data_IF_915332256125
#
_entry.id   IF_915332256125
#
_cell.length_a   1.000
_cell.length_b   1.000
_cell.length_c   1.000
_cell.angle_alpha   90.00
_cell.angle_beta   90.00
_cell.angle_gamma   90.00
#
_symmetry.space_group_name_H-M   'P 1'
#
loop_
_entity.id
_entity.type
_entity.pdbx_description
1 polymer ?
#
# COMPACT_ATOMS: atom_id res chain seq x y z
N UNK A 1 -12.74 -27.81 20.96
CA UNK A 1 -12.91 -27.47 19.96
C UNK A 1 -11.50 -27.28 19.40
N UNK A 2 -10.84 -27.24 18.19
CA UNK A 2 -9.63 -27.59 17.74
C UNK A 2 -9.05 -26.29 17.19
N UNK A 3 -7.66 -25.90 17.08
CA UNK A 3 -7.49 -24.65 16.71
C UNK A 3 -8.07 -24.11 15.25
N UNK A 4 -8.17 -24.95 14.68
CA UNK A 4 -8.49 -24.73 13.00
C UNK A 4 -9.91 -24.27 13.15
N UNK A 5 -10.80 -24.66 13.69
CA UNK A 5 -12.24 -25.07 13.95
C UNK A 5 -12.28 -23.49 14.17
N UNK A 6 -11.75 -23.30 15.85
CA UNK A 6 -11.51 -21.65 16.24
C UNK A 6 -11.64 -20.56 14.82
N UNK A 7 -10.55 -20.76 14.12
CA UNK A 7 -10.10 -19.53 13.08
C UNK A 7 -11.31 -19.78 12.30
N UNK A 8 -11.57 -20.95 11.51
CA UNK A 8 -12.56 -20.88 10.50
C UNK A 8 -13.72 -20.50 10.79
N UNK A 9 -14.06 -20.01 11.76
CA UNK A 9 -15.93 -19.81 12.30
C UNK A 9 -15.30 -17.92 12.72
N UNK A 10 -14.31 -17.27 12.51
CA UNK A 10 -14.19 -15.92 12.07
C UNK A 10 -14.25 -15.49 10.96
N UNK A 11 -14.58 -14.38 11.01
CA UNK A 11 -15.19 -13.12 9.93
C UNK A 11 -13.42 -12.67 9.22
N UNK A 12 -14.07 -12.56 8.08
CA UNK A 12 -11.79 -12.36 7.37
C UNK A 12 -12.85 -10.98 6.74
N UNK A 13 -11.57 -9.98 6.59
CA UNK A 13 -12.20 -8.53 6.21
C UNK A 13 -10.64 -8.27 5.27
N UNK A 14 -10.84 -7.57 4.24
CA UNK A 14 -9.72 -7.33 3.19
C UNK A 14 -9.87 -6.19 3.33
N UNK A 15 -8.57 -5.91 4.19
CA UNK A 15 -8.27 -4.34 4.08
C UNK A 15 -7.16 -3.85 3.08
N UNK A 16 -7.53 -2.27 2.58
CA UNK A 16 -6.61 -1.66 1.13
C UNK A 16 -6.15 -0.73 1.96
N UNK A 17 -5.20 -0.75 1.56
CA UNK A 17 -3.95 0.69 1.66
C UNK A 17 -3.13 0.66 0.38
N UNK A 18 -3.61 2.34 0.29
CA UNK A 18 -2.62 2.72 -0.84
C UNK A 18 -0.93 2.76 -0.05
N UNK A 19 -0.09 2.78 -0.63
CA UNK A 19 1.36 2.63 0.09
C UNK A 19 2.18 3.33 -0.81
N UNK A 20 3.64 4.32 -0.74
CA UNK A 20 3.85 4.70 -1.30
C UNK A 20 5.78 4.55 -0.64
N UNK A 21 6.57 4.64 -1.25
CA UNK A 21 8.00 4.52 -1.01
C UNK A 21 8.62 5.85 -1.40
N UNK A 22 9.28 6.52 -0.77
CA UNK A 22 9.65 7.55 -1.07
C UNK A 22 11.00 7.77 -0.22
N UNK A 23 12.31 7.61 -1.24
CA UNK A 23 13.04 7.77 -0.47
C UNK A 23 14.17 9.89 -0.55
N UNK A 24 13.96 10.71 0.09
CA UNK A 24 14.13 11.75 -0.63
C UNK A 24 15.91 11.73 0.11
N UNK A 25 16.76 12.38 -0.41
CA UNK A 25 17.93 13.20 -0.05
C UNK A 25 17.79 14.14 1.29
N UNK A 26 18.33 14.22 1.82
CA UNK A 26 18.28 15.19 2.91
C UNK A 26 19.42 15.91 2.38
N UNK A 27 19.10 17.49 2.67
CA UNK A 27 19.66 18.53 2.34
C UNK A 27 21.03 18.86 3.39
N UNK A 28 21.87 18.96 2.63
CA UNK A 28 23.42 18.99 3.07
C UNK A 28 23.27 19.95 4.08
N UNK A 29 22.72 21.13 4.53
CA UNK A 29 22.51 21.84 5.65
C UNK A 29 22.31 21.22 7.07
N UNK A 30 21.00 20.23 6.42
CA UNK A 30 20.34 19.59 7.60
C UNK A 30 21.05 18.49 7.94
N UNK A 31 21.79 18.01 6.95
CA UNK A 31 22.62 17.03 7.37
C UNK A 31 23.59 17.41 8.36
N UNK A 32 24.21 18.42 8.33
CA UNK A 32 25.42 19.16 9.03
C UNK A 32 24.74 19.57 10.34
N UNK A 33 23.81 20.56 10.35
CA UNK A 33 23.03 20.91 11.25
C UNK A 33 22.19 19.53 12.22
N UNK A 34 22.01 18.66 12.06
CA UNK A 34 21.41 17.23 12.65
C UNK A 34 22.72 16.63 12.85
N UNK A 35 23.91 16.16 12.41
CA UNK A 35 25.45 15.52 12.47
C UNK A 35 24.95 14.68 11.78
N UNK A 36 24.35 14.27 10.53
CA UNK A 36 23.87 12.98 9.74
C UNK A 36 24.83 12.72 8.90
N UNK A 37 25.18 11.71 8.35
CA UNK A 37 26.30 11.18 7.27
C UNK A 37 25.68 11.67 6.44
N UNK A 38 26.66 11.87 5.54
CA UNK A 38 26.49 12.78 3.97
C UNK A 38 25.67 11.41 3.04
N UNK A 39 25.83 10.62 3.02
CA UNK A 39 24.92 9.63 2.58
C UNK A 39 23.47 9.43 2.92
N UNK A 40 23.36 9.78 3.86
CA UNK A 40 21.90 10.08 4.95
C UNK A 40 20.77 10.31 3.89
N UNK A 41 19.70 9.21 4.14
CA UNK A 41 18.52 9.67 3.20
C UNK A 41 17.53 9.04 3.45
N UNK A 42 16.70 9.62 3.91
CA UNK A 42 15.64 9.89 4.67
C UNK A 42 14.45 8.33 3.73
N UNK A 43 13.95 8.03 4.69
CA UNK A 43 13.00 6.73 3.86
C UNK A 43 11.67 7.25 4.47
N UNK A 44 10.85 7.72 3.57
CA UNK A 44 9.18 7.54 4.25
C UNK A 44 8.54 6.68 3.01
N UNK A 45 7.98 5.94 3.91
CA UNK A 45 6.73 4.76 3.48
C UNK A 45 5.42 5.58 3.96
N UNK A 46 4.82 6.18 2.86
CA UNK A 46 3.70 6.96 2.58
C UNK A 46 2.78 5.71 2.63
N UNK A 47 1.22 5.93 3.58
CA UNK A 47 0.60 4.89 3.27
C UNK A 47 -1.13 5.62 3.47
N UNK A 48 -1.99 5.10 3.48
CA UNK A 48 -3.49 5.60 3.63
C UNK A 48 -4.12 4.34 3.42
N UNK A 49 -5.04 4.11 4.46
CA UNK A 49 -5.95 3.06 4.66
C UNK A 49 -7.02 3.37 3.83
N UNK A 50 -7.76 2.90 3.26
CA UNK A 50 -8.99 3.45 2.38
C UNK A 50 -10.11 2.22 3.09
N UNK A 51 -10.19 1.27 3.69
CA UNK A 51 -10.98 0.91 3.99
C UNK A 51 -11.61 -0.37 4.34
N UNK A 52 -12.63 -1.58 4.10
CA UNK A 52 -12.44 -2.99 4.26
C UNK A 52 -13.52 -3.62 3.49
N UNK A 53 -13.45 -4.98 2.24
CA UNK A 53 -14.58 -5.38 2.36
C UNK A 53 -14.38 -7.20 3.00
N UNK A 54 -15.56 -7.10 2.81
CA UNK A 54 -15.53 -9.43 3.25
C UNK A 54 -15.20 -9.57 2.44
N UNK A 55 -15.25 -9.09 0.67
CA UNK A 55 -15.70 -10.08 0.04
C UNK A 55 -14.35 -9.94 -1.07
N UNK A 56 -12.93 -11.02 -0.60
CA UNK A 56 -12.06 -10.79 -1.57
C UNK A 56 -12.08 -10.78 -2.94
N UNK A 57 -13.07 -11.25 -3.59
CA UNK A 57 -13.05 -10.44 -5.03
C UNK A 57 -13.25 -9.04 -5.12
N UNK A 58 -13.83 -8.68 -4.37
CA UNK A 58 -14.85 -7.21 -4.02
C UNK A 58 -13.92 -6.40 -3.89
N UNK A 59 -12.93 -6.70 -2.88
CA UNK A 59 -11.63 -6.15 -2.26
C UNK A 59 -10.30 -5.94 -4.06
N UNK A 60 -9.97 -6.81 -4.79
CA UNK A 60 -9.77 -7.07 -5.97
C UNK A 60 -10.32 -6.27 -6.69
N UNK A 61 -11.41 -6.47 -7.35
CA UNK A 61 -12.34 -5.34 -7.99
C UNK A 61 -11.75 -3.99 -8.09
N UNK A 62 -11.87 -3.72 -6.74
CA UNK A 62 -11.86 -2.24 -5.97
C UNK A 62 -10.09 -1.30 -6.30
N UNK A 63 -9.26 -2.48 -6.17
CA UNK A 63 -8.10 -2.20 -6.33
C UNK A 63 -7.96 -2.36 -8.09
N UNK A 64 -8.00 -3.06 -8.70
CA UNK A 64 -7.87 -3.04 -10.28
C UNK A 64 -8.72 -2.31 -11.44
N UNK A 65 -9.62 -1.85 -10.56
CA UNK A 65 -10.57 -0.23 -11.23
C UNK A 65 -10.08 1.15 -10.71
N UNK A 66 -9.01 0.83 -9.78
CA UNK A 66 -8.55 1.93 -8.89
C UNK A 66 -9.69 2.84 -8.47
N UNK A 67 -10.79 2.18 -7.59
CA UNK A 67 -11.79 3.05 -7.04
C UNK A 67 -11.69 4.08 -6.12
N UNK A 68 -12.19 5.36 -5.93
CA UNK A 68 -11.88 6.56 -5.44
C UNK A 68 -10.69 7.23 -5.52
N UNK A 69 -10.38 7.00 -7.08
CA UNK A 69 -8.76 7.66 -7.07
C UNK A 69 -8.00 7.24 -5.75
N UNK A 70 -7.97 5.79 -5.49
CA UNK A 70 -6.59 5.51 -3.99
C UNK A 70 -5.73 5.96 -4.94
N UNK A 71 -5.33 6.06 -6.09
CA UNK A 71 -4.12 6.06 -6.74
C UNK A 71 -3.56 7.74 -6.43
N UNK A 72 -4.63 8.55 -5.89
CA UNK A 72 -3.99 10.02 -6.10
C UNK A 72 -3.23 10.38 -6.66
N UNK A 73 -3.63 10.74 -8.39
CA UNK A 73 -2.83 11.25 -9.43
C UNK A 73 -1.30 10.98 -9.38
N UNK A 74 -1.27 9.93 -9.31
CA UNK A 74 -0.07 8.79 -9.37
C UNK A 74 0.72 9.27 -8.32
N UNK A 75 0.52 9.56 -7.08
CA UNK A 75 1.25 9.91 -5.91
C UNK A 75 1.44 8.29 -4.66
N UNK A 76 0.52 7.32 -4.97
CA UNK A 76 0.30 5.77 -4.71
C UNK A 76 0.81 4.89 -5.76
N UNK A 77 2.05 4.68 -5.51
CA UNK A 77 2.63 3.41 -6.59
C UNK A 77 2.08 2.31 -6.35
N UNK A 78 1.52 1.85 -5.25
CA UNK A 78 1.29 0.77 -4.47
C UNK A 78 -0.14 0.57 -3.71
N UNK A 79 -0.57 -0.79 -4.07
CA UNK A 79 -2.06 -1.26 -2.98
C UNK A 79 -1.62 -2.91 -2.68
N UNK A 80 -1.69 -2.77 -0.89
CA UNK A 80 -1.68 -4.13 -0.22
C UNK A 80 -3.46 -4.19 0.01
N UNK A 81 -3.34 -5.34 -0.10
CA UNK A 81 -4.93 -6.06 0.28
C UNK A 81 -4.15 -6.93 1.54
N UNK A 82 -4.87 -6.62 2.50
CA UNK A 82 -4.14 -7.24 3.78
C UNK A 82 -5.20 -7.68 4.74
N UNK A 83 -5.32 -8.95 4.60
CA UNK A 83 -6.67 -10.19 5.22
C UNK A 83 -6.42 -9.32 6.77
N UNK A 84 -7.49 -9.74 7.52
CA UNK A 84 -7.37 -9.81 9.03
C UNK A 84 -8.70 -10.36 9.42
N UNK A 85 -8.74 -10.88 10.71
CA UNK A 85 -9.53 -11.49 11.33
C UNK A 85 -10.47 -10.36 12.06
N UNK A 86 -11.86 -10.92 12.21
CA UNK A 86 -12.34 -9.84 13.58
C UNK A 86 -12.07 -9.95 14.54
N UNK A 87 -11.63 -9.10 15.12
CA UNK A 87 -11.38 -9.04 16.90
C UNK A 87 -10.33 -8.19 16.91
N UNK A 88 -9.49 -8.33 17.73
CA UNK A 88 -8.38 -7.72 17.70
C UNK A 88 -7.50 -7.63 16.94
N UNK A 89 -6.80 -6.32 16.25
CA UNK A 89 -6.24 -6.00 15.50
C UNK A 89 -4.56 -7.15 15.53
N UNK A 90 -4.45 -7.76 14.30
CA UNK A 90 -3.57 -9.19 14.18
C UNK A 90 -3.71 -9.17 12.80
N UNK A 91 -2.43 -8.78 12.21
CA UNK A 91 -2.21 -8.62 10.95
C UNK A 91 -1.90 -10.62 10.11
N UNK A 92 -2.59 -11.14 9.72
CA UNK A 92 -2.39 -12.28 8.48
C UNK A 92 -1.12 -12.17 8.23
N UNK A 93 0.05 -12.27 8.87
CA UNK A 93 1.49 -12.21 8.05
C UNK A 93 1.62 -13.37 6.70
N UNK A 94 2.36 -13.20 5.56
CA UNK A 94 2.65 -13.59 4.46
C UNK A 94 1.27 -14.08 3.95
N UNK A 95 0.33 -13.24 4.16
CA UNK A 95 -1.48 -13.71 3.21
C UNK A 95 -1.51 -12.21 2.59
N UNK A 96 -0.74 -11.47 2.62
CA UNK A 96 -1.02 -9.81 2.05
C UNK A 96 -1.02 -10.25 0.28
N UNK A 97 -1.77 -9.44 -0.45
CA UNK A 97 -2.13 -9.09 -2.40
C UNK A 97 -1.18 -7.57 -2.41
N UNK A 98 0.12 -7.94 -3.15
CA UNK A 98 0.37 -6.32 -3.43
C UNK A 98 0.17 -6.34 -4.92
N UNK A 99 -0.30 -4.77 -5.21
CA UNK A 99 -0.27 -4.62 -6.87
C UNK A 99 0.24 -3.50 -6.88
N UNK A 100 0.89 -3.20 -8.16
CA UNK A 100 1.06 -1.72 -8.44
C UNK A 100 0.60 -1.38 -9.47
N UNK A 101 0.58 -0.03 -9.45
CA UNK A 101 0.00 1.41 -10.47
C UNK A 101 -0.21 0.88 -12.04
N UNK A 102 -1.13 0.95 -12.85
CA UNK A 102 -0.64 0.71 -14.83
C UNK A 102 -1.44 2.44 -14.95
N UNK A 103 -0.43 3.00 -15.37
CA UNK A 103 -0.18 4.20 -16.11
C UNK A 103 -0.47 4.53 -17.56
N UNK A 104 -1.24 5.26 -18.12
CA UNK A 104 -1.06 5.71 -19.69
C UNK A 104 -0.61 6.93 -19.25
N UNK A 105 -0.08 7.31 -20.85
CA UNK A 105 0.29 8.74 -21.25
C UNK A 105 -1.16 9.43 -21.60
N UNK A 106 -1.57 10.95 -21.29
CA UNK A 106 -2.96 11.74 -21.23
C UNK A 106 -2.03 12.68 -21.93
N UNK A 107 -2.75 13.79 -22.38
CA UNK A 107 -2.34 15.14 -22.67
C UNK A 107 -3.79 16.07 -22.22
N UNK A 108 -3.57 17.31 -21.46
CA UNK A 108 -4.25 18.23 -21.61
C UNK A 108 -3.68 19.49 -21.87
N UNK A 109 -4.46 20.28 -21.40
CA UNK A 109 -3.89 22.24 -21.51
C UNK A 109 -2.97 22.48 -20.86
N UNK A 110 -2.51 21.28 -19.81
CA UNK A 110 -1.00 21.61 -19.03
C UNK A 110 0.15 20.68 -19.45
N UNK A 111 -0.40 20.28 -20.43
CA UNK A 111 0.74 18.97 -21.21
C UNK A 111 0.78 17.57 -20.68
N UNK A 112 1.89 16.68 -20.78
CA UNK A 112 1.36 14.99 -20.82
C UNK A 112 1.57 15.05 -18.97
N UNK A 113 0.48 14.27 -19.14
CA UNK A 113 0.73 13.42 -17.41
C UNK A 113 0.51 12.03 -17.67
N UNK A 114 0.65 11.19 -16.31
CA UNK A 114 0.32 9.93 -16.52
C UNK A 114 -0.87 9.69 -15.85
N UNK A 115 -1.87 9.12 -16.27
CA UNK A 115 -2.90 8.39 -15.57
C UNK A 115 -3.26 7.46 -15.29
N UNK A 116 -3.61 6.70 -14.13
CA UNK A 116 -3.57 5.84 -13.69
C UNK A 116 -5.00 4.91 -14.17
N UNK A 117 -4.81 4.07 -14.70
CA UNK A 117 -6.11 2.94 -15.49
C UNK A 117 -6.58 1.63 -14.23
N UNK A 118 -5.66 2.02 -13.17
CA UNK A 118 -5.82 0.76 -12.22
C UNK A 118 -4.71 0.53 -11.78
N UNK A 119 -4.79 -0.97 -11.02
CA UNK A 119 -3.52 -1.91 -10.22
C UNK A 119 -3.61 -3.17 -10.99
N UNK A 120 -2.32 -3.68 -11.01
CA UNK A 120 -2.12 -4.99 -11.76
C UNK A 120 -1.46 -6.10 -10.02
N UNK A 121 -1.69 -7.16 -10.48
CA UNK A 121 -1.14 -7.80 -9.59
C UNK A 121 0.32 -7.77 -9.67
N UNK A 122 1.62 -8.02 -7.96
CA UNK A 122 2.94 -7.58 -8.24
C UNK A 122 3.51 -8.74 -7.21
N UNK A 123 4.64 -8.52 -7.42
CA UNK A 123 5.30 -9.28 -6.20
C UNK A 123 5.58 -8.01 -4.72
N UNK A 124 5.56 -8.67 -3.73
CA UNK A 124 6.27 -7.65 -2.61
C UNK A 124 7.06 -6.68 -2.81
N UNK A 125 7.45 -5.44 -3.09
CA UNK A 125 8.36 -4.92 -2.89
C UNK A 125 9.90 -4.72 -2.06
N UNK A 126 10.93 -4.75 -2.67
CA UNK A 126 11.45 -5.18 -1.89
C UNK A 126 12.13 -4.79 -0.04
N UNK A 127 11.46 -3.32 0.03
CA UNK A 127 11.31 -2.35 0.89
C UNK A 127 10.41 -2.86 1.95
N UNK A 128 9.16 -3.60 1.48
CA UNK A 128 7.86 -4.20 1.72
C UNK A 128 8.17 -5.36 2.39
N UNK A 129 9.36 -6.06 2.54
CA UNK A 129 9.08 -7.64 2.72
C UNK A 129 9.06 -7.29 4.05
N UNK A 130 9.42 -6.75 5.18
CA UNK A 130 9.76 -6.66 6.66
C UNK A 130 8.64 -5.89 7.21
N UNK A 131 7.84 -5.20 6.48
CA UNK A 131 6.83 -4.63 7.09
C UNK A 131 5.57 -4.91 6.67
N UNK A 132 4.49 -5.15 8.15
CA UNK A 132 3.34 -5.12 7.91
C UNK A 132 2.73 -4.50 8.42
N UNK A 133 1.06 -4.70 8.86
CA UNK A 133 0.22 -3.76 9.16
C UNK A 133 -0.14 -2.47 8.33
N UNK A 134 -0.36 -2.56 7.33
CA UNK A 134 -0.34 -1.14 6.30
C UNK A 134 -1.42 -0.13 6.13
N UNK A 135 -2.49 -1.22 6.70
CA UNK A 135 -3.83 -0.93 6.69
C UNK A 135 -4.27 -0.35 8.00
N UNK A 136 -3.56 -0.60 9.38
CA UNK A 136 -3.65 -0.30 10.64
C UNK A 136 -2.77 0.73 11.25
N UNK A 137 -1.78 1.27 10.73
CA UNK A 137 -1.21 2.24 11.50
C UNK A 137 -1.16 3.85 11.09
#
# INVERSE_FOLDING_TARGET
MNIMNFFSNKRKYYFIASVRDTKQEVDDIIKKARNLPDDYKYENHDHRCWGFFRSKKKAIQAVTENWTDMNEGAYYHYVVIEPHYEGLINPIIGKEMWFKAKYEKRTDDRGQYNYCIGYEPCEVPEWAKQICGWAIS
#
